data_IF_970568997275
#
_entry.id   IF_970568997275
#
_cell.length_a   1.000
_cell.length_b   1.000
_cell.length_c   1.000
_cell.angle_alpha   90.00
_cell.angle_beta   90.00
_cell.angle_gamma   90.00
#
_symmetry.space_group_name_H-M   'P 1'
#
loop_
_entity.id
_entity.type
_entity.pdbx_description
1 polymer ?
#
# COMPACT_ATOMS: atom_id res chain seq x y z
N UNK A 1 -11.98 -19.84 -6.80
CA UNK A 1 -11.40 -18.77 -5.76
C UNK A 1 -11.54 -19.12 -4.07
N UNK A 2 -10.73 -19.13 -3.61
CA UNK A 2 -11.64 -18.84 -1.83
C UNK A 2 -11.68 -17.51 -1.89
N UNK A 3 -13.09 -17.11 -0.73
CA UNK A 3 -13.17 -15.95 -0.77
C UNK A 3 -13.26 -15.27 0.17
N UNK A 4 -12.02 -14.43 0.24
CA UNK A 4 -11.46 -13.81 1.83
C UNK A 4 -12.24 -13.07 2.55
N UNK A 5 -12.60 -13.12 3.81
CA UNK A 5 -13.51 -11.98 4.05
C UNK A 5 -12.51 -11.38 5.66
N UNK A 6 -12.22 -10.42 5.32
CA UNK A 6 -11.44 -9.13 6.20
C UNK A 6 -11.64 -9.00 7.76
N UNK A 7 -11.25 -9.17 8.77
CA UNK A 7 -11.60 -9.12 9.84
C UNK A 7 -12.00 -7.66 10.45
N UNK A 8 -11.64 -6.88 9.53
CA UNK A 8 -11.63 -5.21 9.65
C UNK A 8 -11.89 -4.40 8.21
N UNK A 9 -12.82 -3.70 8.07
CA UNK A 9 -12.65 -2.43 7.18
C UNK A 9 -11.27 -2.06 6.16
N UNK A 10 -11.16 -2.46 5.69
CA UNK A 10 -9.58 -1.72 5.14
C UNK A 10 -9.68 -1.07 3.86
N UNK A 11 -9.03 -0.21 3.60
CA UNK A 11 -8.98 0.67 2.13
C UNK A 11 -8.15 -0.59 0.81
N UNK A 12 -8.66 -0.55 -0.34
CA UNK A 12 -7.42 -1.30 -1.38
C UNK A 12 -5.97 -1.13 -1.20
N UNK A 13 -5.82 -0.07 -1.16
CA UNK A 13 -4.69 0.77 -0.58
C UNK A 13 -3.78 0.27 0.70
N UNK A 14 -4.63 -0.19 1.86
CA UNK A 14 -4.00 -0.80 2.99
C UNK A 14 -3.58 -1.82 2.56
N UNK A 15 -4.62 -2.68 1.90
CA UNK A 15 -4.57 -4.05 1.41
C UNK A 15 -2.92 -4.59 0.58
N UNK A 16 -3.23 -3.51 -0.48
CA UNK A 16 -1.72 -3.45 -1.26
C UNK A 16 -0.35 -3.42 0.04
N UNK A 17 -0.27 -1.94 0.24
CA UNK A 17 0.75 -2.20 1.25
C UNK A 17 1.32 -2.96 2.52
N UNK A 18 -0.18 -3.60 3.10
CA UNK A 18 -0.16 -4.68 4.08
C UNK A 18 0.72 -5.92 3.24
N UNK A 19 0.05 -6.43 2.07
CA UNK A 19 0.49 -7.39 1.01
C UNK A 19 2.14 -7.39 0.88
N UNK A 20 2.62 -6.39 0.52
CA UNK A 20 4.09 -5.83 -0.05
C UNK A 20 4.54 -6.19 1.12
N UNK A 21 4.59 -5.10 2.67
CA UNK A 21 5.24 -5.37 3.49
C UNK A 21 5.33 -6.83 3.98
N UNK A 22 4.43 -8.21 3.82
CA UNK A 22 3.97 -9.28 4.48
C UNK A 22 4.80 -10.24 3.41
N UNK A 23 5.17 -9.54 1.93
CA UNK A 23 6.16 -10.53 0.92
C UNK A 23 7.58 -9.79 1.31
N UNK A 24 7.91 -8.79 2.67
CA UNK A 24 9.43 -8.52 2.90
C UNK A 24 10.05 -7.32 1.68
N UNK A 25 8.46 -6.20 1.31
CA UNK A 25 9.03 -4.82 0.24
C UNK A 25 9.47 -4.14 1.65
N UNK A 26 10.31 -3.78 1.86
CA UNK A 26 10.79 -2.37 2.63
C UNK A 26 10.46 -1.29 1.78
N UNK A 27 10.83 -1.28 0.56
CA UNK A 27 11.16 0.29 -0.62
C UNK A 27 10.35 0.33 -1.93
N UNK A 28 9.65 1.55 -1.95
CA UNK A 28 9.00 1.56 -3.16
C UNK A 28 9.60 2.61 -3.91
N UNK A 29 9.44 2.87 -5.12
CA UNK A 29 10.14 4.06 -6.29
C UNK A 29 9.04 4.36 -6.82
N UNK A 30 8.45 5.36 -7.25
CA UNK A 30 7.68 6.19 -7.75
C UNK A 30 7.41 7.45 -8.14
N UNK A 31 6.48 7.48 -9.03
CA UNK A 31 6.07 8.97 -9.23
C UNK A 31 4.63 9.25 -9.08
N UNK A 32 3.73 9.91 -8.42
CA UNK A 32 2.82 10.11 -8.44
C UNK A 32 1.67 10.50 -9.56
N UNK A 33 0.54 10.15 -10.03
CA UNK A 33 -0.54 10.38 -10.51
C UNK A 33 -1.81 10.52 -10.06
N UNK A 34 -2.61 11.48 -10.97
CA UNK A 34 -3.97 12.08 -10.28
C UNK A 34 -5.04 10.63 -9.69
N UNK A 35 -4.62 9.49 -10.71
CA UNK A 35 -5.45 8.56 -10.53
C UNK A 35 -4.84 7.45 -9.36
N UNK A 36 -3.62 7.32 -8.76
CA UNK A 36 -2.83 6.74 -7.57
C UNK A 36 -2.81 7.93 -6.02
N UNK A 37 -3.16 9.10 -6.12
CA UNK A 37 -3.07 9.55 -5.16
C UNK A 37 -3.56 8.70 -3.82
N UNK A 38 -4.67 8.37 -3.79
CA UNK A 38 -5.19 7.59 -2.18
C UNK A 38 -3.97 6.48 -2.48
N UNK A 39 -3.57 6.07 -2.89
CA UNK A 39 -2.35 5.27 -2.49
C UNK A 39 -1.09 5.54 -2.10
N UNK A 40 -0.58 7.42 -2.66
CA UNK A 40 0.37 7.53 -2.29
C UNK A 40 0.03 8.71 -0.65
N UNK A 41 -1.32 8.80 -0.33
CA UNK A 41 -1.61 8.91 0.89
C UNK A 41 -1.51 7.67 1.61
N UNK A 42 -2.27 6.57 1.51
CA UNK A 42 -1.68 5.36 2.43
C UNK A 42 -0.23 5.12 2.26
N UNK A 43 0.76 5.05 1.66
CA UNK A 43 2.06 4.84 1.75
C UNK A 43 2.61 5.95 2.42
N UNK A 44 2.60 7.55 2.50
CA UNK A 44 2.47 8.43 3.55
C UNK A 44 2.07 7.88 5.34
N UNK A 45 1.26 7.41 5.22
CA UNK A 45 0.45 6.89 6.54
C UNK A 45 0.61 5.31 6.89
N UNK A 46 1.68 4.68 5.88
CA UNK A 46 1.88 3.17 6.40
C UNK A 46 3.09 3.15 7.09
N UNK A 47 3.75 2.27 8.20
CA UNK A 47 4.63 2.20 8.64
C UNK A 47 5.13 1.05 8.07
N UNK A 48 6.68 0.85 7.59
CA UNK A 48 7.61 -0.40 7.48
C UNK A 48 7.90 -0.19 5.92
N UNK A 49 7.38 0.27 5.00
CA UNK A 49 7.81 0.96 3.98
C UNK A 49 8.35 2.60 3.70
N UNK A 50 9.34 2.33 3.41
CA UNK A 50 9.99 3.81 2.74
C UNK A 50 9.72 4.10 1.44
N UNK A 51 9.44 5.06 1.03
CA UNK A 51 9.10 5.79 -0.60
C UNK A 51 10.04 6.74 -0.88
N UNK A 52 10.40 6.23 -1.97
CA UNK A 52 11.29 7.22 -3.12
C UNK A 52 10.65 7.69 -4.10
N UNK A 53 10.37 8.95 -3.83
CA UNK A 53 10.04 10.11 -5.09
C UNK A 53 10.98 10.29 -6.35
N UNK A 54 10.76 9.65 -7.87
CA UNK A 54 10.81 9.64 -8.87
C UNK A 54 11.06 11.31 -9.49
#
# INVERSE_FOLDING_TARGET
MEKISLESPKTGSDLVLETLRDLGVDTIFGYPGGAVLPFYDAIYNFKGIRHILG
#
